data_IF_707910982696
#
_entry.id   IF_707910982696
#
_cell.length_a   1.000
_cell.length_b   1.000
_cell.length_c   1.000
_cell.angle_alpha   90.00
_cell.angle_beta   90.00
_cell.angle_gamma   90.00
#
_symmetry.space_group_name_H-M   'P 1'
#
loop_
_entity.id
_entity.type
_entity.pdbx_description
1 polymer ?
#
# COMPACT_ATOMS: atom_id res chain seq x y z
N UNK A 1 -2.96 22.40 13.10
CA UNK A 1 -2.82 21.58 13.97
C UNK A 1 -0.87 21.84 14.80
N UNK A 2 -1.10 22.25 15.96
CA UNK A 2 0.89 22.85 16.80
C UNK A 2 0.74 21.55 17.79
N UNK A 3 2.15 21.17 17.32
CA UNK A 3 2.56 19.74 17.75
C UNK A 3 2.91 20.59 19.82
N UNK A 4 2.58 20.19 20.74
CA UNK A 4 2.62 20.26 22.04
C UNK A 4 3.36 19.51 22.32
N UNK A 5 4.02 19.80 23.51
CA UNK A 5 5.24 18.76 24.74
C UNK A 5 4.45 17.15 24.92
N UNK A 6 3.04 17.32 24.48
CA UNK A 6 1.99 15.76 25.09
C UNK A 6 2.30 14.88 23.66
N UNK A 7 2.49 15.55 22.66
CA UNK A 7 2.51 14.54 21.61
C UNK A 7 4.10 13.74 21.78
N UNK A 8 3.78 12.63 21.86
CA UNK A 8 5.09 11.86 21.88
C UNK A 8 4.85 11.45 20.23
N UNK A 9 6.38 11.59 19.83
CA UNK A 9 6.73 11.02 18.19
C UNK A 9 7.10 9.70 18.64
N UNK A 10 7.53 8.80 17.60
CA UNK A 10 8.35 7.75 17.84
C UNK A 10 9.51 7.89 17.03
N UNK A 11 10.59 7.24 17.87
CA UNK A 11 11.74 7.01 17.02
C UNK A 11 12.10 6.81 15.57
N UNK A 12 12.62 7.61 14.61
CA UNK A 12 12.72 7.41 13.10
C UNK A 12 13.42 6.15 12.44
N UNK A 13 14.00 5.52 13.68
CA UNK A 13 14.70 4.04 13.66
C UNK A 13 13.38 2.82 13.45
N UNK A 14 11.80 3.43 14.20
CA UNK A 14 11.05 2.77 14.41
C UNK A 14 10.19 2.83 13.21
N UNK A 15 10.20 3.93 12.08
CA UNK A 15 10.09 4.27 11.20
C UNK A 15 10.60 3.65 9.78
N UNK A 16 11.45 3.17 10.15
CA UNK A 16 12.45 2.80 8.82
C UNK A 16 11.97 1.37 8.37
N UNK A 17 11.07 1.55 7.10
CA UNK A 17 10.99 0.22 6.50
C UNK A 17 11.22 -0.04 5.13
N UNK A 18 11.32 -0.69 4.05
CA UNK A 18 11.66 -0.97 2.96
C UNK A 18 9.94 -0.53 2.29
N UNK A 19 10.50 0.55 1.72
CA UNK A 19 8.99 1.27 0.27
C UNK A 19 8.68 0.81 -0.82
N UNK A 20 7.31 0.85 -0.98
CA UNK A 20 6.70 0.15 -2.19
C UNK A 20 7.05 0.91 -3.08
N UNK A 21 8.28 1.23 -4.12
CA UNK A 21 9.08 1.53 -5.04
C UNK A 21 7.93 1.46 -6.22
N UNK A 22 6.36 1.88 -6.55
CA UNK A 22 5.93 1.99 -7.33
C UNK A 22 5.04 2.85 -7.98
N UNK A 23 4.81 2.82 -9.48
CA UNK A 23 3.83 3.97 -10.19
C UNK A 23 2.52 3.77 -9.46
N UNK A 24 1.93 4.60 -9.00
CA UNK A 24 0.23 5.20 -9.24
C UNK A 24 -0.17 4.09 -9.85
N UNK A 25 0.09 4.18 -11.46
CA UNK A 25 -0.95 3.76 -12.15
C UNK A 25 -0.42 2.07 -11.95
N UNK A 26 0.73 1.09 -11.77
CA UNK A 26 0.91 0.11 -11.02
C UNK A 26 0.20 -0.62 -10.02
N UNK A 27 -0.04 0.03 -8.77
CA UNK A 27 -0.54 0.08 -7.86
C UNK A 27 -2.28 -0.20 -8.35
N UNK A 28 -2.80 0.68 -9.06
CA UNK A 28 -4.13 0.87 -9.30
C UNK A 28 -4.94 -0.56 -10.21
N UNK A 29 -3.78 -0.65 -11.38
CA UNK A 29 -3.46 -1.69 -11.66
C UNK A 29 -3.62 -3.18 -10.97
N UNK A 30 -2.86 -3.14 -10.19
CA UNK A 30 -2.90 -4.02 -9.42
C UNK A 30 -4.11 -4.51 -7.98
N UNK A 31 -4.67 -2.99 -8.02
CA UNK A 31 -5.51 -3.18 -6.92
C UNK A 31 -6.64 -4.05 -6.39
N UNK A 32 -7.00 -4.34 -7.22
CA UNK A 32 -8.15 -5.65 -7.43
C UNK A 32 -7.65 -6.87 -6.50
N UNK A 33 -6.44 -7.13 -7.22
CA UNK A 33 -5.91 -8.44 -6.95
C UNK A 33 -5.37 -8.73 -5.39
N UNK A 34 -4.51 -7.21 -5.23
CA UNK A 34 -3.73 -7.01 -4.16
C UNK A 34 -4.73 -6.89 -2.80
N UNK A 35 -5.94 -6.06 -3.27
CA UNK A 35 -6.85 -6.05 -2.11
C UNK A 35 -7.57 -7.25 -1.47
N UNK A 36 -7.56 -8.63 -2.31
CA UNK A 36 -7.81 -9.95 -1.76
C UNK A 36 -6.89 -10.82 -1.43
N UNK A 37 -5.88 -10.20 -2.05
CA UNK A 37 -4.50 -11.10 -1.67
C UNK A 37 -4.22 -10.94 0.20
N UNK A 38 -4.03 -9.47 0.15
CA UNK A 38 -3.26 -8.90 1.24
C UNK A 38 -4.90 -8.67 2.42
N UNK A 39 -5.58 -9.03 2.20
CA UNK A 39 -7.33 -8.27 2.77
C UNK A 39 -7.11 -8.70 3.93
N UNK A 40 -6.56 -9.70 4.84
CA UNK A 40 -6.92 -9.62 6.75
C UNK A 40 -5.44 -8.46 6.93
N UNK A 41 -4.33 -8.48 6.39
CA UNK A 41 -3.60 -7.25 6.94
C UNK A 41 -4.10 -6.01 6.58
N UNK A 42 -4.67 -5.68 5.17
CA UNK A 42 -5.54 -4.59 5.42
C UNK A 42 -6.28 -4.10 6.30
N UNK A 43 -7.54 -5.00 7.06
CA UNK A 43 -8.47 -5.13 7.74
C UNK A 43 -7.97 -4.73 9.32
N UNK A 44 -6.81 -5.33 9.41
CA UNK A 44 -6.45 -5.34 10.53
C UNK A 44 -5.67 -4.11 11.29
N UNK A 45 -5.22 -3.33 9.95
CA UNK A 45 -4.52 -2.26 9.47
C UNK A 45 -5.66 -0.78 10.00
N UNK A 46 -6.96 -0.81 9.48
CA UNK A 46 -7.91 -0.23 8.90
C UNK A 46 -8.94 -0.65 10.61
N UNK A 47 -9.08 -1.63 11.37
CA UNK A 47 -9.90 -1.44 12.58
C UNK A 47 -8.65 -0.71 13.45
N UNK A 48 -7.52 -0.82 13.24
CA UNK A 48 -6.72 -0.42 14.19
C UNK A 48 -7.06 1.55 14.28
N UNK A 49 -6.46 1.29 13.19
CA UNK A 49 -7.20 3.07 13.08
C UNK A 49 -8.43 3.73 13.44
N UNK A 50 -8.97 3.05 13.16
CA UNK A 50 -10.54 3.22 13.66
C UNK A 50 -10.51 3.37 15.53
N UNK A 51 -10.19 2.23 15.86
CA UNK A 51 -10.46 1.83 16.93
C UNK A 51 -9.93 2.82 17.94
N UNK A 52 -8.62 3.22 17.62
CA UNK A 52 -7.51 3.66 18.53
C UNK A 52 -6.90 5.28 18.19
N UNK A 53 -7.58 5.68 16.89
CA UNK A 53 -7.58 7.09 16.23
C UNK A 53 -6.24 7.91 16.45
N UNK A 54 -5.20 7.52 16.53
CA UNK A 54 -3.86 7.27 16.88
C UNK A 54 -2.77 6.55 15.67
N UNK A 55 -2.11 7.09 15.02
CA UNK A 55 -1.83 6.63 13.86
C UNK A 55 -0.29 6.06 14.69
N UNK A 56 0.24 6.54 15.47
CA UNK A 56 1.78 6.09 16.48
C UNK A 56 1.68 4.55 16.60
N UNK A 57 0.18 4.30 16.63
CA UNK A 57 -0.44 2.73 17.77
C UNK A 57 -0.16 1.60 16.66
N UNK A 58 -0.61 2.28 15.45
CA UNK A 58 -0.84 1.59 13.99
C UNK A 58 0.12 1.02 13.14
N UNK A 59 1.69 1.55 13.84
CA UNK A 59 2.72 1.68 13.45
C UNK A 59 3.04 0.17 12.72
N UNK A 60 2.97 -0.88 13.27
CA UNK A 60 3.34 -2.40 13.17
C UNK A 60 2.32 -2.76 12.45
N UNK A 61 1.32 -3.15 11.96
CA UNK A 61 -0.25 -3.57 11.63
C UNK A 61 0.60 -2.84 10.01
N UNK A 62 0.82 -1.21 9.62
CA UNK A 62 1.23 -0.50 8.72
C UNK A 62 2.94 -1.54 7.77
N UNK A 63 3.61 -1.82 8.72
CA UNK A 63 4.39 -2.57 7.92
C UNK A 63 3.96 -4.20 7.53
N UNK A 64 3.30 -4.74 8.65
CA UNK A 64 2.67 -5.68 7.79
C UNK A 64 2.04 -5.99 6.61
N UNK A 65 1.36 -4.80 6.59
CA UNK A 65 0.60 -4.43 4.75
C UNK A 65 1.75 -4.04 4.17
N UNK A 66 2.19 -3.52 4.17
CA UNK A 66 3.76 -2.87 3.59
C UNK A 66 4.46 -4.23 3.10
N UNK A 67 4.72 -5.46 4.03
CA UNK A 67 5.70 -6.40 4.01
C UNK A 67 4.55 -7.49 2.64
N UNK A 68 3.18 -7.65 3.04
CA UNK A 68 2.38 -8.41 2.11
C UNK A 68 2.18 -8.10 0.72
N UNK A 69 2.20 -6.00 0.37
CA UNK A 69 2.15 -5.81 -0.82
C UNK A 69 3.70 -5.88 -1.29
N UNK A 70 4.89 -5.96 -1.04
CA UNK A 70 6.29 -5.91 -1.35
C UNK A 70 6.23 -8.11 -1.94
N UNK A 71 5.46 -8.61 -1.27
CA UNK A 71 5.59 -10.39 -1.31
C UNK A 71 4.37 -10.30 -2.39
N UNK A 72 3.69 -9.28 -2.65
CA UNK A 72 2.31 -9.91 -3.79
C UNK A 72 2.92 -9.55 -5.31
N UNK A 73 3.79 -7.97 -5.34
CA UNK A 73 4.57 -7.82 -6.76
C UNK A 73 5.48 -8.40 -6.89
N UNK A 74 6.11 -9.31 -5.85
CA UNK A 74 6.97 -10.48 -6.50
C UNK A 74 6.83 -11.33 -6.85
N UNK A 75 5.70 -12.16 -6.49
CA UNK A 75 4.88 -12.65 -7.23
C UNK A 75 4.49 -12.56 -8.55
N UNK A 76 3.50 -11.57 -8.82
CA UNK A 76 3.38 -10.81 -9.95
C UNK A 76 4.33 -11.04 -10.78
N UNK A 77 5.71 -10.56 -10.29
CA UNK A 77 6.65 -9.94 -11.35
C UNK A 77 7.50 -11.24 -11.52
N UNK A 78 7.20 -12.48 -10.67
CA UNK A 78 8.01 -13.63 -11.33
C UNK A 78 6.84 -14.61 -11.80
N UNK A 79 4.90 -14.19 -12.24
CA UNK A 79 4.29 -15.26 -12.92
C UNK A 79 4.03 -14.17 -13.80
N UNK A 80 3.71 -13.06 -14.58
CA UNK A 80 2.85 -12.59 -15.05
C UNK A 80 3.43 -11.44 -15.70
N UNK A 81 4.90 -11.11 -15.42
CA UNK A 81 5.75 -9.78 -15.60
C UNK A 81 5.11 -8.72 -16.74
N UNK A 82 5.19 -9.57 -17.77
CA UNK A 82 4.63 -8.98 -19.08
C UNK A 82 3.64 -8.38 -19.42
N UNK A 83 2.58 -9.66 -19.61
CA UNK A 83 0.71 -8.90 -19.62
C UNK A 83 0.80 -7.77 -18.63
N UNK A 84 1.18 -7.73 -17.17
CA UNK A 84 1.05 -6.65 -16.32
C UNK A 84 1.86 -5.35 -16.45
N UNK A 85 2.86 -5.91 -17.05
CA UNK A 85 3.63 -4.21 -17.56
C UNK A 85 2.86 -3.51 -18.56
N UNK A 86 2.33 -4.31 -19.46
CA UNK A 86 1.37 -3.88 -20.90
C UNK A 86 -0.35 -3.26 -20.11
N UNK A 87 -0.86 -4.05 -18.91
CA UNK A 87 -2.00 -3.15 -18.47
C UNK A 87 -1.69 -1.86 -17.58
N UNK A 88 -0.47 -2.03 -16.60
CA UNK A 88 -0.01 -0.80 -15.80
C UNK A 88 0.69 0.48 -17.07
N UNK A 89 1.28 0.09 -17.89
CA UNK A 89 1.21 1.11 -19.22
C UNK A 89 -0.12 1.83 -20.07
N UNK A 90 -0.74 0.88 -19.77
CA UNK A 90 -2.23 1.10 -20.43
C UNK A 90 -3.19 1.92 -19.29
N UNK A 91 -3.18 1.59 -18.45
CA UNK A 91 -3.54 2.69 -17.22
C UNK A 91 -3.05 3.87 -16.65
N UNK A 92 -1.51 4.08 -17.09
CA UNK A 92 -0.83 5.52 -17.03
C UNK A 92 -1.29 6.60 -18.16
N UNK A 93 -1.11 5.56 -19.11
CA UNK A 93 -1.65 6.42 -20.29
C UNK A 93 -3.26 6.52 -20.64
N UNK A 94 -3.67 6.42 -19.50
CA UNK A 94 -5.47 6.72 -19.69
C UNK A 94 -5.60 7.85 -18.94
N UNK A 95 -7.12 8.63 -19.39
CA UNK A 95 -7.17 9.80 -18.64
C UNK A 95 -6.94 9.76 -17.11
N UNK A 96 -6.95 11.05 -16.66
CA UNK A 96 -7.22 11.20 -15.03
C UNK A 96 -7.65 10.28 -13.81
N UNK A 97 -8.57 10.04 -14.36
CA UNK A 97 -9.60 8.41 -13.76
C UNK A 97 -8.78 7.17 -13.39
N UNK A 98 -8.46 7.33 -14.15
CA UNK A 98 -7.32 6.07 -14.37
C UNK A 98 -8.14 4.39 -14.68
N UNK A 99 -9.30 4.73 -14.76
CA UNK A 99 -10.60 3.81 -15.46
C UNK A 99 -10.32 3.40 -16.87
N UNK A 100 -10.52 1.85 -16.84
CA UNK A 100 -10.25 1.23 -18.53
C UNK A 100 -11.30 1.65 -19.23
N UNK A 101 -11.59 2.86 -20.08
CA UNK A 101 -12.70 3.12 -20.70
C UNK A 101 -12.58 2.35 -22.38
N UNK A 102 -12.92 1.40 -21.83
CA UNK A 102 -13.52 0.01 -23.24
C UNK A 102 -13.85 1.12 -24.32
#
# INVERSE_FOLDING_TARGET
MVVTKDVVLPEESELTVNEVNLSASTLMAGSFHLGKYCEQANNEFMLCRIEENDATKCVNEGRAVTACTMEFFRKVKHSCKDQFSQYANCVDKSSGDYGLKQ
#
